data_IF_925617579400
#
_entry.id   IF_925617579400
#
_cell.length_a   1.000
_cell.length_b   1.000
_cell.length_c   1.000
_cell.angle_alpha   90.00
_cell.angle_beta   90.00
_cell.angle_gamma   90.00
#
_symmetry.space_group_name_H-M   'P 1'
#
loop_
_entity.id
_entity.type
_entity.pdbx_description
1 polymer ?
#
# COMPACT_ATOMS: atom_id res chain seq x y z
N UNK A 1 -14.71 17.84 -23.92
CA UNK A 1 -14.72 16.99 -22.67
C UNK A 1 -13.39 17.03 -21.86
N UNK A 2 -13.39 17.66 -21.08
CA UNK A 2 -11.97 17.84 -20.21
C UNK A 2 -11.88 16.79 -20.10
N UNK A 3 -10.29 16.51 -19.92
CA UNK A 3 -9.81 15.43 -19.37
C UNK A 3 -9.52 15.55 -18.25
N UNK A 4 -10.05 15.38 -17.02
CA UNK A 4 -9.63 15.62 -15.46
C UNK A 4 -8.45 14.14 -15.19
N UNK A 5 -7.56 15.00 -15.59
CA UNK A 5 -6.10 13.66 -14.90
C UNK A 5 -6.61 13.29 -13.66
N UNK A 6 -7.16 11.75 -13.18
CA UNK A 6 -7.14 11.47 -11.82
C UNK A 6 -5.58 11.75 -11.21
N UNK A 7 -5.44 13.23 -10.44
CA UNK A 7 -4.27 12.80 -9.59
C UNK A 7 -4.12 11.64 -8.79
N UNK A 8 -3.38 11.17 -8.63
CA UNK A 8 -3.04 10.44 -8.00
C UNK A 8 -2.74 10.85 -6.43
N UNK A 9 -3.49 10.57 -5.04
CA UNK A 9 -2.83 11.04 -4.20
C UNK A 9 -2.67 10.42 -3.63
N UNK A 10 -0.99 10.77 -3.28
CA UNK A 10 -0.06 9.79 -1.88
C UNK A 10 0.28 10.31 -1.09
N UNK A 11 0.16 9.36 0.29
CA UNK A 11 0.23 10.15 1.78
C UNK A 11 1.76 8.85 1.95
N UNK A 12 2.10 9.67 2.58
CA UNK A 12 3.33 9.43 3.41
C UNK A 12 2.97 9.34 4.86
N UNK A 13 2.94 8.21 5.45
CA UNK A 13 2.85 7.43 6.50
C UNK A 13 4.27 6.66 7.11
N UNK A 14 4.71 7.15 8.40
CA UNK A 14 5.64 6.86 9.07
C UNK A 14 5.19 5.54 9.85
N UNK A 15 5.80 4.14 10.30
CA UNK A 15 5.35 3.12 10.89
C UNK A 15 6.69 2.15 11.55
N UNK A 16 6.53 2.01 12.77
CA UNK A 16 7.08 1.11 13.38
C UNK A 16 7.87 -0.21 12.82
N UNK A 17 8.87 -0.87 12.48
CA UNK A 17 9.13 -2.21 12.02
C UNK A 17 8.22 -2.85 12.85
N UNK A 18 7.09 -2.98 13.90
CA UNK A 18 6.01 -4.00 14.26
C UNK A 18 4.89 -3.90 13.58
N UNK A 19 4.55 -2.93 13.48
CA UNK A 19 3.61 -1.93 12.65
C UNK A 19 3.54 -2.58 11.31
N UNK A 20 4.94 -2.42 10.83
CA UNK A 20 5.20 -2.65 9.29
C UNK A 20 4.92 -3.86 8.90
N UNK A 21 5.32 -4.69 10.00
CA UNK A 21 5.32 -7.06 10.29
C UNK A 21 3.73 -6.88 10.03
N UNK A 22 3.01 -6.30 10.91
CA UNK A 22 1.45 -6.14 11.05
C UNK A 22 0.82 -6.02 9.41
N UNK A 23 1.60 -4.94 9.31
CA UNK A 23 0.40 -4.43 7.74
C UNK A 23 1.16 -5.28 6.82
N UNK A 24 2.50 -6.02 6.30
CA UNK A 24 2.48 -7.24 5.58
C UNK A 24 1.84 -8.49 5.97
N UNK A 25 1.36 -9.06 7.18
CA UNK A 25 0.59 -9.98 7.74
C UNK A 25 -0.56 -9.54 7.04
N UNK A 26 -1.36 -8.68 6.87
CA UNK A 26 -2.68 -7.85 6.42
C UNK A 26 -2.68 -8.08 5.07
N UNK A 27 -1.27 -7.76 4.25
CA UNK A 27 -1.16 -7.40 3.10
C UNK A 27 -1.42 -8.76 2.38
N UNK A 28 -0.32 -9.64 2.99
CA UNK A 28 -0.77 -11.37 2.56
C UNK A 28 -2.09 -12.18 3.18
N UNK A 29 -2.81 -11.76 4.38
CA UNK A 29 -4.10 -12.16 4.82
C UNK A 29 -5.21 -11.30 3.26
N UNK A 30 -5.27 -10.35 2.77
CA UNK A 30 -5.97 -10.16 2.06
C UNK A 30 -5.52 -10.73 0.40
N UNK A 31 -4.78 -10.89 0.00
CA UNK A 31 -3.79 -11.53 -1.18
C UNK A 31 -4.52 -13.09 -0.95
N UNK A 32 -4.49 -14.02 -0.08
CA UNK A 32 -5.08 -15.02 0.37
C UNK A 32 -6.72 -14.94 -0.16
N UNK A 33 -7.25 -14.07 0.31
CA UNK A 33 -8.54 -14.17 0.46
C UNK A 33 -8.86 -13.80 -1.03
N UNK A 34 -8.45 -12.98 -1.58
CA UNK A 34 -8.93 -12.72 -3.10
C UNK A 34 -8.21 -14.03 -3.65
N UNK A 35 -7.32 -15.28 -3.66
CA UNK A 35 -7.07 -16.04 -4.08
C UNK A 35 -8.21 -17.17 -4.48
N UNK A 36 -8.47 -17.34 -2.99
CA UNK A 36 -9.86 -18.36 -2.48
C UNK A 36 -11.28 -18.04 -3.02
N UNK A 37 -11.44 -16.77 -3.31
CA UNK A 37 -12.93 -16.43 -3.85
C UNK A 37 -14.30 -16.93 -2.35
N UNK A 38 -13.20 -17.06 -1.19
CA UNK A 38 -14.47 -17.19 -0.20
C UNK A 38 -15.02 -16.49 0.42
N UNK A 39 -16.46 -16.15 1.34
CA UNK A 39 -16.88 -15.34 1.95
C UNK A 39 -15.93 -14.37 2.78
N UNK A 40 -15.07 -13.75 2.57
CA UNK A 40 -14.03 -12.89 3.49
C UNK A 40 -14.74 -12.46 4.70
N UNK A 41 -13.37 -12.19 5.38
CA UNK A 41 -14.17 -11.16 6.63
C UNK A 41 -14.82 -9.89 6.32
N UNK A 42 -16.09 -10.10 6.75
CA UNK A 42 -17.04 -8.73 6.44
C UNK A 42 -16.52 -7.42 6.34
N UNK A 43 -16.61 -6.69 5.76
CA UNK A 43 -15.72 -5.05 5.14
C UNK A 43 -14.40 -5.37 4.82
N UNK A 44 -13.61 -6.69 4.27
CA UNK A 44 -12.14 -6.40 3.86
C UNK A 44 -12.62 -5.79 2.36
N UNK A 45 -12.92 -6.09 1.51
CA UNK A 45 -13.34 -5.53 -0.12
C UNK A 45 -14.01 -4.16 0.29
N UNK A 46 -14.37 -3.60 1.39
CA UNK A 46 -14.57 -1.98 1.40
C UNK A 46 -14.10 -1.07 1.65
N UNK A 47 -12.64 -1.69 2.92
CA UNK A 47 -11.90 -1.32 2.88
C UNK A 47 -10.47 -1.12 2.19
N UNK A 48 -10.54 -2.05 0.98
CA UNK A 48 -9.69 -2.03 -0.16
C UNK A 48 -10.32 -0.98 -1.15
N UNK A 49 -11.46 -0.78 -1.31
CA UNK A 49 -12.01 -0.38 -2.07
C UNK A 49 -12.48 1.42 -1.90
N UNK A 50 -12.21 1.87 -0.79
CA UNK A 50 -12.73 2.69 0.56
C UNK A 50 -13.81 3.21 0.15
N UNK A 51 -14.69 2.16 0.09
CA UNK A 51 -16.67 2.58 0.50
C UNK A 51 -16.62 2.21 -1.25
N UNK A 52 -15.67 1.74 -2.27
CA UNK A 52 -16.44 1.88 -3.83
C UNK A 52 -15.38 2.88 -4.46
N UNK A 53 -14.72 3.41 -4.26
CA UNK A 53 -14.60 5.21 -4.43
C UNK A 53 -13.10 4.70 -5.45
N UNK A 54 -12.24 3.53 -4.93
CA UNK A 54 -11.21 3.10 -5.15
C UNK A 54 -11.24 1.38 -6.22
N UNK A 55 -10.30 1.10 -7.28
CA UNK A 55 -10.53 -0.53 -7.40
C UNK A 55 -9.43 -0.90 -6.91
N UNK A 56 -9.74 -2.07 -6.10
CA UNK A 56 -8.41 -2.76 -4.89
C UNK A 56 -7.66 -2.81 -5.85
N UNK A 57 -6.37 -3.33 -5.21
CA UNK A 57 -4.96 -3.96 -5.83
C UNK A 57 -5.54 -5.77 -6.07
N UNK A 58 -4.72 -5.99 -6.93
CA UNK A 58 -5.08 -7.08 -7.53
C UNK A 58 -3.80 -8.15 -6.81
N UNK A 59 -3.64 -9.49 -6.65
CA UNK A 59 -2.87 -10.51 -6.28
C UNK A 59 -1.64 -10.23 -6.43
N UNK A 60 -1.34 -9.86 -7.56
CA UNK A 60 0.01 -9.38 -8.17
C UNK A 60 0.75 -7.93 -7.57
N UNK A 61 -0.78 -7.43 -7.79
CA UNK A 61 0.00 -5.72 -7.26
C UNK A 61 0.69 -5.83 -5.50
N UNK A 62 -0.41 -6.72 -4.77
CA UNK A 62 -0.49 -6.97 -3.45
C UNK A 62 0.78 -7.33 -3.37
N UNK A 63 1.68 -8.30 -4.32
CA UNK A 63 2.84 -9.02 -4.06
C UNK A 63 3.76 -8.08 -4.24
N UNK A 64 3.82 -7.56 -5.18
CA UNK A 64 4.96 -6.31 -5.27
C UNK A 64 4.90 -5.14 -4.37
N UNK A 65 4.24 -4.66 -3.38
CA UNK A 65 3.66 -4.02 -2.62
C UNK A 65 4.59 -4.64 -1.09
N UNK A 66 4.10 -5.77 -1.08
CA UNK A 66 4.89 -6.76 0.12
C UNK A 66 6.64 -6.35 -0.15
N UNK A 67 7.32 -7.00 -1.12
CA UNK A 67 8.24 -6.82 -1.35
C UNK A 67 8.64 -5.31 -1.09
N UNK A 68 8.22 -4.26 -1.55
CA UNK A 68 8.33 -2.94 -1.52
C UNK A 68 8.21 -2.46 -0.08
N UNK A 69 6.93 -2.89 0.67
CA UNK A 69 7.35 -2.89 2.15
C UNK A 69 8.22 -3.45 2.94
N UNK A 70 8.32 -4.47 2.26
CA UNK A 70 9.44 -5.43 3.34
C UNK A 70 10.58 -4.87 3.39
N UNK A 71 11.42 -4.31 2.19
CA UNK A 71 12.98 -4.11 1.97
C UNK A 71 12.87 -2.38 1.04
N UNK A 72 11.83 -1.99 1.57
CA UNK A 72 11.81 -0.47 1.58
C UNK A 72 12.10 -0.15 0.05
N UNK A 73 11.82 0.91 -0.34
CA UNK A 73 11.85 1.74 -1.54
C UNK A 73 13.16 2.38 -1.71
N UNK A 74 14.22 0.96 -1.25
CA UNK A 74 14.92 2.07 -1.27
C UNK A 74 15.72 2.97 -0.12
N UNK A 75 16.25 2.67 1.26
CA UNK A 75 16.48 3.32 1.72
C UNK A 75 17.16 4.61 1.86
N UNK A 76 18.15 4.19 0.97
CA UNK A 76 18.79 5.63 0.39
C UNK A 76 18.03 6.50 -0.44
N UNK A 77 17.02 6.66 -1.20
CA UNK A 77 16.06 7.18 -1.39
C UNK A 77 15.47 8.23 -0.32
N UNK A 78 15.12 8.19 0.66
CA UNK A 78 14.61 8.67 1.68
C UNK A 78 15.95 9.24 2.64
N UNK A 79 16.90 8.52 2.33
CA UNK A 79 18.04 9.34 3.24
C UNK A 79 18.97 10.69 2.61
N UNK A 80 19.11 9.96 0.78
CA UNK A 80 19.01 11.69 -0.03
C UNK A 80 17.94 12.44 0.51
N UNK A 81 16.55 12.05 0.29
CA UNK A 81 15.95 13.41 0.46
C UNK A 81 15.43 14.01 2.00
N UNK A 82 15.95 13.21 2.99
CA UNK A 82 16.36 13.77 4.51
C UNK A 82 18.02 14.86 4.42
N UNK A 83 18.52 14.06 3.93
CA UNK A 83 20.28 15.12 3.60
C UNK A 83 19.78 16.09 2.76
N UNK A 84 18.94 16.11 1.83
CA UNK A 84 18.85 17.30 0.94
C UNK A 84 18.10 18.77 1.90
N UNK A 85 16.99 17.92 2.59
CA UNK A 85 15.95 19.29 3.66
C UNK A 85 16.98 19.79 4.85
N UNK A 86 18.02 18.78 5.58
CA UNK A 86 18.95 19.41 6.23
C UNK A 86 19.83 20.29 5.96
N UNK A 87 20.12 20.91 4.64
CA UNK A 87 20.91 21.53 4.26
C UNK A 87 20.45 23.16 3.28
N UNK A 88 19.02 23.12 3.89
CA UNK A 88 17.82 24.26 3.62
C UNK A 88 17.68 24.83 5.35
#
# INVERSE_FOLDING_TARGET
>A
MSHQKNASTHSLVLVSDRQQSTILAALRHYQEFLRRDEPGVPGLRDIASDGGALIPLSIKEIDDLCEETNFGSDLKAIQVFLAACAKN
#
